data_IF_444500463032
#
_entry.id   IF_444500463032
#
_cell.length_a   1.000
_cell.length_b   1.000
_cell.length_c   1.000
_cell.angle_alpha   90.00
_cell.angle_beta   90.00
_cell.angle_gamma   90.00
#
_symmetry.space_group_name_H-M   'P 1'
#
loop_
_entity.id
_entity.type
_entity.pdbx_description
1 polymer ?
#
# COMPACT_ATOMS: atom_id res chain seq x y z
N UNK A 1 -23.13 -17.28 -2.04
CA UNK A 1 -21.85 -16.68 -2.48
C UNK A 1 -21.44 -15.47 -1.84
N UNK A 2 -20.05 -15.35 -0.98
CA UNK A 2 -19.87 -14.26 -0.24
C UNK A 2 -18.91 -13.59 -0.87
N UNK A 3 -19.11 -12.88 -2.14
CA UNK A 3 -18.38 -11.99 -2.70
C UNK A 3 -18.10 -10.77 -1.78
N UNK A 4 -17.37 -10.66 -1.17
CA UNK A 4 -16.92 -9.78 -0.38
C UNK A 4 -15.27 -9.77 0.27
N UNK A 5 -14.40 -9.72 -0.56
CA UNK A 5 -12.76 -9.57 -0.42
C UNK A 5 -12.48 -8.44 -1.02
N UNK A 6 -13.03 -7.23 -1.48
CA UNK A 6 -12.41 -6.06 -2.19
C UNK A 6 -11.83 -5.55 -0.98
N UNK A 7 -10.35 -5.81 -0.73
CA UNK A 7 -9.38 -5.30 0.18
C UNK A 7 -9.29 -4.28 0.63
N UNK A 8 -9.84 -3.94 1.64
CA UNK A 8 -10.32 -2.30 1.79
C UNK A 8 -9.22 -1.60 1.87
N UNK A 9 -9.73 0.14 0.89
CA UNK A 9 -8.82 0.76 1.00
C UNK A 9 -8.06 1.12 2.54
N UNK A 10 -7.18 1.44 2.53
CA UNK A 10 -6.62 1.42 3.94
C UNK A 10 -5.85 2.93 3.56
N UNK A 11 -5.98 3.85 4.78
CA UNK A 11 -5.96 4.94 4.27
C UNK A 11 -4.44 5.58 5.93
N UNK A 12 -3.43 5.88 5.42
CA UNK A 12 -2.55 6.14 7.03
C UNK A 12 -1.85 7.49 7.09
N UNK A 13 -1.67 8.32 7.96
CA UNK A 13 -1.08 9.32 7.58
C UNK A 13 0.30 9.61 8.29
N UNK A 14 1.53 9.60 7.91
CA UNK A 14 2.60 9.18 8.17
C UNK A 14 3.06 10.68 8.47
N UNK A 15 3.40 11.71 9.39
CA UNK A 15 3.67 12.81 9.68
C UNK A 15 3.11 13.79 8.82
N UNK A 16 3.39 14.59 8.18
CA UNK A 16 2.49 16.10 6.96
C UNK A 16 1.67 14.53 5.77
N UNK A 17 2.66 14.10 5.35
CA UNK A 17 1.96 13.07 4.37
C UNK A 17 0.70 11.95 4.31
N UNK A 18 -0.36 12.02 3.47
CA UNK A 18 -1.46 10.88 3.80
C UNK A 18 -1.03 10.01 2.35
N UNK A 19 -1.12 9.07 2.94
CA UNK A 19 -0.64 8.26 2.32
C UNK A 19 -2.35 7.20 2.08
N UNK A 20 -2.88 6.76 0.85
CA UNK A 20 -3.33 5.82 0.17
C UNK A 20 -2.92 4.49 -0.24
N UNK A 21 -3.59 3.65 -0.13
CA UNK A 21 -3.46 1.87 0.06
C UNK A 21 -4.57 1.48 -0.62
N UNK A 22 -4.59 1.33 -1.81
CA UNK A 22 -5.73 0.44 -2.72
C UNK A 22 -5.49 -0.77 -3.22
N UNK A 23 -5.98 -1.81 -3.57
CA UNK A 23 -6.03 -2.83 -4.15
C UNK A 23 -6.09 -2.72 -5.80
N UNK A 24 -5.32 -3.19 -6.59
CA UNK A 24 -5.57 -3.33 -8.07
C UNK A 24 -6.60 -4.23 -8.68
N UNK A 25 -7.71 -3.78 -9.34
CA UNK A 25 -8.52 -4.84 -9.62
C UNK A 25 -8.13 -5.68 -10.79
N UNK A 26 -8.58 -6.64 -10.43
CA UNK A 26 -7.88 -7.82 -11.55
C UNK A 26 -6.69 -8.49 -10.61
N UNK A 27 -5.76 -7.73 -9.50
CA UNK A 27 -5.04 -8.31 -9.29
C UNK A 27 -4.75 -8.47 -7.90
N UNK A 28 -4.70 -9.43 -7.06
CA UNK A 28 -4.58 -9.41 -5.86
C UNK A 28 -3.60 -8.94 -4.99
N UNK A 29 -2.27 -9.42 -5.57
CA UNK A 29 -0.99 -9.15 -5.45
C UNK A 29 -0.71 -7.52 -5.72
N UNK A 30 -1.17 -6.85 -6.22
CA UNK A 30 -1.04 -5.38 -6.35
C UNK A 30 -1.35 -4.29 -5.47
N UNK A 31 -1.11 -3.34 -4.67
CA UNK A 31 -1.78 -2.87 -4.11
C UNK A 31 -1.27 -1.40 -4.66
N UNK A 32 -1.61 -0.45 -5.26
CA UNK A 32 -1.29 1.36 -5.73
C UNK A 32 -1.46 2.13 -4.17
N UNK A 33 -0.21 2.87 -4.43
CA UNK A 33 0.23 3.77 -3.27
C UNK A 33 -0.09 4.95 -4.26
N UNK A 34 -0.74 6.04 -3.28
CA UNK A 34 -0.58 7.28 -3.66
C UNK A 34 -0.08 8.34 -2.54
N UNK A 35 0.54 9.19 -2.87
CA UNK A 35 0.99 10.00 -1.64
C UNK A 35 0.52 11.62 -1.48
N UNK A 36 0.19 12.06 -0.68
CA UNK A 36 -0.53 13.60 -0.99
C UNK A 36 -1.84 13.03 -1.94
N UNK A 37 -2.48 12.06 -2.29
CA UNK A 37 -3.63 12.12 -3.73
C UNK A 37 -2.55 12.03 -5.40
N UNK A 38 -1.49 12.16 -4.60
CA UNK A 38 -0.11 11.92 -5.77
C UNK A 38 -0.09 10.05 -6.24
N UNK A 39 -0.29 9.73 -7.42
CA UNK A 39 0.24 8.34 -7.58
C UNK A 39 2.02 7.98 -7.52
N UNK A 40 2.09 7.04 -7.10
CA UNK A 40 3.74 7.14 -6.31
C UNK A 40 4.23 5.52 -7.05
N UNK A 41 3.44 4.80 -7.20
CA UNK A 41 3.41 3.51 -7.58
C UNK A 41 2.50 2.45 -7.49
N UNK A 42 3.43 0.92 -7.36
CA UNK A 42 2.76 -0.11 -6.67
C UNK A 42 3.72 -0.38 -5.81
N UNK A 43 2.88 -1.66 -4.57
CA UNK A 43 3.55 -2.11 -3.75
C UNK A 43 2.93 -3.90 -4.39
N UNK A 44 4.06 -4.58 -4.60
CA UNK A 44 3.88 -6.09 -4.53
C UNK A 44 3.95 -6.95 -3.65
N UNK A 45 2.99 -7.85 -3.30
CA UNK A 45 2.60 -8.24 -2.31
C UNK A 45 2.67 -9.80 -2.72
N UNK A 46 3.67 -10.69 -1.71
CA UNK A 46 3.78 -12.02 -2.54
C UNK A 46 4.53 -12.49 -0.53
N UNK A 47 3.08 -13.60 -0.03
CA UNK A 47 2.69 -13.96 0.87
C UNK A 47 3.31 -13.22 1.98
N UNK A 48 4.48 -12.93 2.64
CA UNK A 48 4.41 -12.35 3.62
C UNK A 48 5.60 -11.28 3.35
N UNK A 49 5.89 -10.94 2.39
CA UNK A 49 7.10 -9.82 1.69
C UNK A 49 6.29 -8.76 0.42
N UNK A 50 6.69 -8.21 1.04
CA UNK A 50 6.43 -6.73 -0.02
C UNK A 50 7.66 -6.47 -0.52
N UNK A 51 7.28 -5.50 -1.85
CA UNK A 51 8.38 -4.87 -2.46
C UNK A 51 7.77 -3.60 -3.35
N UNK A 52 8.82 -3.18 -4.08
CA UNK A 52 8.28 -2.10 -4.87
C UNK A 52 8.24 -2.63 -6.51
N UNK A 53 7.34 -1.66 -7.35
CA UNK A 53 7.46 -2.17 -8.53
C UNK A 53 8.55 -0.81 -9.17
N UNK A 54 9.31 -1.55 -10.13
CA UNK A 54 10.14 -0.93 -10.86
C UNK A 54 9.86 0.53 -11.21
N UNK A 55 10.33 1.70 -11.18
CA UNK A 55 10.14 2.93 -11.29
C UNK A 55 9.23 3.45 -10.25
N UNK A 56 9.10 3.15 -8.93
CA UNK A 56 8.52 3.32 -7.69
C UNK A 56 9.25 4.67 -7.43
N UNK A 57 8.79 5.99 -7.03
CA UNK A 57 8.49 6.94 -6.31
C UNK A 57 8.50 7.28 -5.08
N UNK A 58 8.65 5.63 -4.28
CA UNK A 58 8.51 5.71 -2.85
C UNK A 58 9.40 5.72 -2.52
N UNK A 59 9.74 6.89 -1.82
CA UNK A 59 10.61 6.65 -0.78
C UNK A 59 10.91 5.79 0.45
N UNK A 60 12.53 4.95 0.30
CA UNK A 60 12.45 3.57 1.19
C UNK A 60 11.94 4.04 2.57
N UNK A 61 12.16 5.03 3.33
CA UNK A 61 11.54 5.49 4.43
C UNK A 61 10.06 5.11 4.74
N UNK A 62 9.20 5.84 3.97
CA UNK A 62 7.67 5.69 3.46
C UNK A 62 7.64 4.15 3.17
N UNK A 63 8.37 3.68 2.23
CA UNK A 63 7.94 2.00 2.14
C UNK A 63 8.15 1.11 3.31
N UNK A 64 9.35 1.60 4.05
CA UNK A 64 9.75 0.70 5.17
C UNK A 64 8.42 0.65 6.17
N UNK A 65 7.63 2.04 6.26
CA UNK A 65 6.55 2.53 7.00
C UNK A 65 5.21 1.73 6.88
N UNK A 66 4.92 2.09 5.32
CA UNK A 66 4.08 1.27 4.65
C UNK A 66 3.80 -0.16 5.48
N UNK A 67 4.98 -0.87 4.75
CA UNK A 67 4.96 -2.46 4.96
C UNK A 67 5.05 -2.96 6.25
N UNK A 68 5.81 -1.90 7.83
CA UNK A 68 5.60 -2.12 9.27
C UNK A 68 3.60 -2.34 9.16
N UNK A 69 3.17 -1.44 9.33
CA UNK A 69 1.27 -1.00 9.29
C UNK A 69 0.86 -2.03 8.53
N UNK A 70 1.08 -2.28 7.72
CA UNK A 70 0.36 -3.64 6.66
C UNK A 70 0.74 -4.94 7.49
N UNK A 71 1.86 -5.29 8.18
CA UNK A 71 2.21 -6.21 8.91
C UNK A 71 1.62 -6.32 10.40
N UNK A 72 1.59 -5.34 10.59
CA UNK A 72 1.17 -5.08 12.40
C UNK A 72 -0.04 -5.03 12.51
N UNK A 73 -1.34 -4.44 11.30
CA UNK A 73 -2.68 -3.34 11.42
C UNK A 73 -1.70 -2.05 12.35
N UNK A 74 -0.99 -1.60 12.62
CA UNK A 74 -0.88 -0.62 13.47
C UNK A 74 -0.31 0.37 12.50
N UNK A 75 -1.46 1.29 11.95
CA UNK A 75 -0.71 2.50 11.08
C UNK A 75 -1.08 3.80 11.52
N UNK A 76 -0.37 4.01 13.30
CA UNK A 76 -0.35 5.45 13.96
C UNK A 76 1.03 5.92 13.64
#
# INVERSE_FOLDING_TARGET
MNLRAAAEKIQIKIGADHITIEPVEGDKHLLRICINNGFKGYLIRRDLEYSLSEGSDIHPLIFARIVHCLRTERCI
#
